data_IF_464375617472
#
_entry.id   IF_464375617472
#
_cell.length_a   1.000
_cell.length_b   1.000
_cell.length_c   1.000
_cell.angle_alpha   90.00
_cell.angle_beta   90.00
_cell.angle_gamma   90.00
#
_symmetry.space_group_name_H-M   'P 1'
#
loop_
_entity.id
_entity.type
_entity.pdbx_description
1 polymer ?
#
# COMPACT_ATOMS: atom_id res chain seq x y z
N UNK A 1 14.56 -11.34 2.03
CA UNK A 1 15.02 -12.39 1.04
C UNK A 1 14.63 -12.57 -0.11
N UNK A 2 15.64 -12.51 -0.58
CA UNK A 2 15.52 -12.67 -2.26
C UNK A 2 15.20 -14.02 -2.65
N UNK A 3 14.35 -14.06 -3.41
CA UNK A 3 14.17 -15.69 -4.05
C UNK A 3 14.51 -15.91 -5.15
N UNK A 4 15.42 -16.41 -5.00
CA UNK A 4 15.82 -17.21 -6.77
C UNK A 4 15.24 -18.60 -6.68
N UNK A 5 14.44 -18.80 -7.65
CA UNK A 5 13.81 -19.47 -8.04
C UNK A 5 13.74 -19.79 -9.70
N UNK A 6 13.68 -21.24 -10.27
CA UNK A 6 13.46 -20.93 -11.53
C UNK A 6 12.09 -21.17 -11.78
N UNK A 7 11.68 -20.48 -13.25
CA UNK A 7 10.60 -20.52 -13.53
C UNK A 7 10.13 -21.50 -13.98
N UNK A 8 8.64 -22.01 -13.63
CA UNK A 8 8.05 -23.35 -14.14
C UNK A 8 7.07 -22.75 -15.00
N UNK A 9 6.33 -23.56 -16.23
CA UNK A 9 5.12 -23.14 -16.32
C UNK A 9 3.71 -22.78 -15.72
N UNK A 10 4.14 -23.40 -14.81
CA UNK A 10 2.45 -23.29 -14.05
C UNK A 10 2.93 -21.47 -13.36
N UNK A 11 4.01 -21.32 -12.85
CA UNK A 11 4.61 -19.43 -12.79
C UNK A 11 3.98 -18.78 -14.31
N UNK A 12 4.40 -19.16 -15.16
CA UNK A 12 3.95 -18.43 -16.33
C UNK A 12 2.32 -18.19 -17.02
N UNK A 13 1.97 -19.36 -16.27
CA UNK A 13 0.37 -19.98 -16.27
C UNK A 13 -0.40 -18.72 -15.66
N UNK A 14 0.12 -18.60 -14.47
CA UNK A 14 -0.55 -18.56 -12.80
C UNK A 14 0.09 -17.27 -12.20
N UNK A 15 1.10 -16.95 -12.79
CA UNK A 15 1.82 -15.77 -12.19
C UNK A 15 2.51 -15.94 -10.75
N UNK A 16 3.36 -15.23 -10.04
CA UNK A 16 3.66 -15.82 -8.59
C UNK A 16 3.54 -14.76 -7.45
N UNK A 17 2.63 -15.26 -6.60
CA UNK A 17 2.47 -14.80 -5.67
C UNK A 17 2.79 -14.97 -4.34
N UNK A 18 3.33 -13.28 -4.21
CA UNK A 18 4.48 -12.81 -2.68
C UNK A 18 3.06 -12.15 -2.22
N UNK A 19 3.63 -13.01 -0.71
CA UNK A 19 2.33 -12.43 0.70
C UNK A 19 3.68 -11.70 1.44
N UNK A 20 3.51 -11.29 1.93
CA UNK A 20 4.42 -10.10 3.05
C UNK A 20 3.35 -9.47 4.43
N UNK A 21 3.79 -10.20 5.35
CA UNK A 21 2.99 -9.27 6.73
C UNK A 21 4.31 -8.35 6.87
N UNK A 22 3.50 -6.75 7.43
CA UNK A 22 3.51 -6.15 7.82
C UNK A 22 3.41 -5.66 9.01
N UNK A 23 4.59 -5.42 10.04
CA UNK A 23 4.83 -4.81 11.38
C UNK A 23 4.42 -3.41 11.55
N UNK A 24 3.15 -3.08 10.87
CA UNK A 24 3.74 -1.55 10.59
C UNK A 24 4.29 -0.79 9.45
N UNK A 25 4.46 0.33 8.99
CA UNK A 25 4.69 1.25 8.15
C UNK A 25 4.82 0.74 6.62
N UNK A 26 5.41 1.41 5.66
CA UNK A 26 5.10 1.63 4.35
C UNK A 26 6.04 0.61 3.28
N UNK A 27 4.88 -0.46 2.83
CA UNK A 27 6.09 -1.26 2.34
C UNK A 27 6.21 -1.47 1.27
N UNK A 28 7.22 -1.28 -0.26
CA UNK A 28 7.05 -1.37 -1.41
C UNK A 28 7.93 -2.72 -1.67
N UNK A 29 6.95 -3.16 -2.44
CA UNK A 29 7.53 -4.58 -3.43
C UNK A 29 7.93 -4.10 -4.90
N UNK A 30 8.90 -4.14 -4.88
CA UNK A 30 9.60 -4.40 -7.01
C UNK A 30 9.42 -5.44 -7.39
N UNK A 31 9.27 -5.83 -8.73
CA UNK A 31 9.64 -7.22 -9.48
C UNK A 31 10.26 -6.70 -11.14
N UNK A 32 11.33 -7.81 -11.98
CA UNK A 32 11.46 -7.46 -12.59
C UNK A 32 12.29 -9.10 -13.09
N UNK A 33 11.61 -8.91 -14.50
CA UNK A 33 11.96 -10.43 -15.12
C UNK A 33 13.69 -10.37 -15.97
N UNK A 34 14.89 -11.00 -15.82
CA UNK A 34 15.76 -11.35 -16.67
C UNK A 34 15.50 -12.68 -17.53
N UNK A 35 15.92 -12.33 -18.74
CA UNK A 35 15.78 -13.27 -19.81
C UNK A 35 17.28 -13.87 -19.70
N UNK A 36 17.20 -15.18 -20.50
CA UNK A 36 18.35 -15.99 -20.51
C UNK A 36 20.15 -15.19 -20.81
N UNK A 37 19.50 -14.43 -21.83
CA UNK A 37 20.37 -13.62 -21.91
C UNK A 37 21.07 -12.75 -21.17
N UNK A 38 20.01 -12.61 -20.30
CA UNK A 38 20.68 -11.21 -18.97
C UNK A 38 19.58 -9.71 -19.67
N UNK A 39 18.69 -9.58 -19.78
CA UNK A 39 17.99 -8.69 -20.70
C UNK A 39 16.99 -8.19 -19.53
N UNK A 40 16.87 -6.96 -18.73
CA UNK A 40 16.02 -7.12 -18.14
C UNK A 40 14.61 -6.52 -18.48
N UNK A 41 13.49 -6.52 -18.09
CA UNK A 41 12.11 -6.60 -18.25
C UNK A 41 12.45 -4.82 -17.12
N UNK A 42 11.12 -4.26 -17.59
CA UNK A 42 10.96 -2.27 -16.75
C UNK A 42 10.67 -3.35 -15.39
N UNK A 43 11.05 -2.51 -14.50
CA UNK A 43 11.12 -2.56 -12.98
C UNK A 43 9.08 -2.14 -12.93
N UNK A 44 8.68 -3.43 -11.92
CA UNK A 44 7.41 -2.79 -11.71
C UNK A 44 7.20 -2.88 -10.25
N UNK A 45 6.28 -2.10 -9.30
CA UNK A 45 6.04 -1.88 -8.19
C UNK A 45 4.78 -2.22 -7.55
N UNK A 46 4.54 -2.41 -6.24
CA UNK A 46 3.16 -2.62 -5.69
C UNK A 46 3.26 -1.94 -4.21
N UNK A 47 2.33 -1.29 -3.65
CA UNK A 47 2.69 -1.17 -2.23
C UNK A 47 1.35 -0.85 -1.48
N UNK A 48 1.70 -1.12 0.00
CA UNK A 48 0.53 -1.12 0.48
C UNK A 48 0.18 0.33 0.99
N UNK A 49 -0.74 0.95 1.03
CA UNK A 49 -1.19 1.82 1.64
C UNK A 49 -1.39 2.25 3.18
N UNK A 50 -0.19 2.15 3.62
CA UNK A 50 0.03 2.33 5.18
C UNK A 50 -0.57 4.01 5.53
N UNK A 51 -1.80 3.72 6.06
CA UNK A 51 -2.50 4.65 7.34
C UNK A 51 -4.11 4.24 7.26
N UNK A 52 -4.20 3.59 8.22
CA UNK A 52 -5.64 2.91 8.92
C UNK A 52 -5.66 4.44 10.19
N UNK A 53 -5.28 5.55 9.97
CA UNK A 53 -5.59 6.58 10.65
C UNK A 53 -6.96 7.13 10.62
N UNK A 54 -7.95 6.54 11.67
CA UNK A 54 -8.87 7.61 12.16
C UNK A 54 -9.11 8.81 10.58
N UNK A 55 -9.91 8.96 10.01
CA UNK A 55 -10.38 10.59 9.62
C UNK A 55 -10.74 11.13 10.74
N UNK A 56 -9.91 12.46 10.88
CA UNK A 56 -10.29 13.40 12.37
C UNK A 56 -12.06 13.80 11.88
N UNK A 57 -12.82 13.39 13.13
CA UNK A 57 -14.39 13.83 12.99
C UNK A 57 -14.22 15.54 12.23
N UNK A 58 -15.68 15.77 11.72
CA UNK A 58 -15.84 17.17 11.31
C UNK A 58 -15.98 17.89 12.44
N UNK A 59 -15.50 19.02 12.36
CA UNK A 59 -15.37 20.07 13.42
C UNK A 59 -16.56 21.26 13.45
N UNK A 60 -17.57 21.21 13.61
CA UNK A 60 -19.06 22.12 12.99
C UNK A 60 -18.72 23.47 14.18
N UNK A 61 -18.27 25.02 14.05
CA UNK A 61 -18.54 25.74 15.24
C UNK A 61 -19.39 26.50 14.75
N UNK A 62 -19.93 27.27 15.89
CA UNK A 62 -21.54 27.88 15.79
C UNK A 62 -20.90 29.53 15.91
N UNK A 63 -20.21 29.94 15.37
CA UNK A 63 -19.86 31.73 15.34
C UNK A 63 -20.56 32.42 16.64
N UNK A 64 -22.06 32.22 16.96
CA UNK A 64 -22.72 32.61 17.60
C UNK A 64 -23.21 32.36 19.03
N UNK A 65 -22.48 30.98 19.46
CA UNK A 65 -22.55 29.78 20.56
C UNK A 65 -21.69 30.25 21.25
N UNK A 66 -21.39 31.38 22.25
CA UNK A 66 -20.22 32.06 22.45
C UNK A 66 -19.92 31.54 24.26
N UNK A 67 -21.63 30.48 24.86
CA UNK A 67 -21.27 30.01 25.97
C UNK A 67 -21.21 28.43 25.67
N UNK A 68 -21.47 27.57 24.55
CA UNK A 68 -20.89 26.16 24.25
C UNK A 68 -22.49 25.71 24.10
N UNK A 69 -23.47 26.30 24.42
CA UNK A 69 -24.97 25.58 25.12
C UNK A 69 -25.14 24.72 24.03
N UNK A 70 -25.08 24.90 22.93
CA UNK A 70 -25.99 24.43 21.29
C UNK A 70 -26.92 25.45 20.83
N UNK A 71 -26.99 26.60 21.61
CA UNK A 71 -28.22 27.72 21.05
C UNK A 71 -27.38 28.88 20.42
N UNK A 72 -27.80 29.37 19.54
CA UNK A 72 -27.07 30.58 18.58
C UNK A 72 -27.84 31.81 19.49
N UNK A 73 -27.08 32.76 20.45
CA UNK A 73 -27.66 33.87 20.98
C UNK A 73 -27.27 35.43 20.07
#
# INVERSE_FOLDING_TARGET
VLVDRVITQDDLNNGIQVEITVDGGKVEVTAQVVDAAGNPSPEVSDNTRGANGAAPAPTAELPGDTNGDGVYH
#
